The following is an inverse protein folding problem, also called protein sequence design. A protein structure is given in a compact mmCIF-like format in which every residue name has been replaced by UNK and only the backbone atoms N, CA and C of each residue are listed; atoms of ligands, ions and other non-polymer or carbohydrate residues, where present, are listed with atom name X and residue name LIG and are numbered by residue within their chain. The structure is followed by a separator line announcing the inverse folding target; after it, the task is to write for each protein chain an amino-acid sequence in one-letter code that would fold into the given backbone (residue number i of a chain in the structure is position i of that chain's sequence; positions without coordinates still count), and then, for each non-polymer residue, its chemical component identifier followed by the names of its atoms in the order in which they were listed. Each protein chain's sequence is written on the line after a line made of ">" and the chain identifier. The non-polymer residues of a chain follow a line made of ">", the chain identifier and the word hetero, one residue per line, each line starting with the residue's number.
data_IF_984062112530
#
_entry.id   IF_984062112530
#
_cell.length_a   1.000
_cell.length_b   1.000
_cell.length_c   1.000
_cell.angle_alpha   90.00
_cell.angle_beta   90.00
_cell.angle_gamma   90.00
#
_symmetry.space_group_name_H-M   'P 1'
#
loop_
_entity.id
_entity.type
_entity.pdbx_description
1 polymer ?
#
# COMPACT_ATOMS: atom_id res chain seq x y z
N UNK A 1 36.94 15.79 -9.77
CA UNK A 1 35.83 15.79 -9.08
C UNK A 1 34.83 14.74 -8.70
N UNK A 2 35.04 13.68 -7.67
CA UNK A 2 34.67 12.71 -7.51
C UNK A 2 33.69 12.62 -6.27
N UNK A 3 32.42 12.71 -6.09
CA UNK A 3 31.49 12.47 -5.71
C UNK A 3 31.97 10.90 -4.96
N UNK A 4 32.15 10.90 -3.35
CA UNK A 4 32.23 10.43 -2.38
C UNK A 4 30.77 9.90 -2.11
N UNK A 5 29.54 9.40 -2.37
CA UNK A 5 28.30 9.04 -1.61
C UNK A 5 29.15 8.31 -0.65
N UNK A 6 28.81 8.68 0.57
CA UNK A 6 29.05 8.08 2.40
C UNK A 6 27.66 7.64 2.29
N UNK A 7 27.90 6.07 2.57
CA UNK A 7 27.28 5.07 2.63
C UNK A 7 26.34 5.15 3.87
N UNK A 8 25.21 5.84 3.63
CA UNK A 8 23.99 5.38 4.69
C UNK A 8 24.44 4.67 5.73
N UNK A 9 24.54 4.67 6.92
CA UNK A 9 25.12 4.07 8.20
C UNK A 9 23.17 2.65 8.35
N UNK A 10 22.86 2.45 7.96
CA UNK A 10 21.39 1.52 8.01
C UNK A 10 22.36 0.75 9.31
N UNK A 11 21.73 0.86 10.86
CA UNK A 11 21.74 0.36 11.62
C UNK A 11 20.71 -1.09 11.64
N UNK A 12 20.30 -2.04 10.41
CA UNK A 12 19.26 -2.34 10.07
C UNK A 12 18.32 -2.73 11.85
N UNK A 13 19.17 -3.26 12.66
CA UNK A 13 18.07 -3.76 13.86
C UNK A 13 17.43 -2.68 14.43
N UNK A 14 17.93 -1.33 14.11
CA UNK A 14 16.78 -0.10 14.67
C UNK A 14 16.19 -0.07 13.70
N UNK A 15 15.42 -0.31 12.59
CA UNK A 15 14.00 0.04 11.63
C UNK A 15 13.14 -0.70 12.29
N UNK A 16 12.85 -1.95 13.23
CA UNK A 16 12.13 -2.59 14.03
C UNK A 16 11.61 -1.84 15.11
N UNK A 17 12.84 -1.33 16.02
CA UNK A 17 12.79 -0.81 17.29
C UNK A 17 12.30 0.46 17.17
N UNK A 18 12.57 1.71 15.95
CA UNK A 18 12.25 2.53 15.88
C UNK A 18 10.58 2.55 15.64
N UNK A 19 10.06 1.89 14.65
CA UNK A 19 8.94 1.90 14.28
C UNK A 19 7.54 1.57 15.52
N UNK A 20 8.21 0.36 16.56
CA UNK A 20 7.44 0.49 17.68
C UNK A 20 7.75 0.83 18.32
N UNK A 21 8.72 2.29 18.60
CA UNK A 21 8.32 3.01 19.46
C UNK A 21 7.39 4.26 18.75
N UNK A 22 6.79 4.31 18.13
CA UNK A 22 5.95 5.20 17.30
C UNK A 22 4.88 4.56 18.11
N UNK A 23 4.82 3.38 18.53
CA UNK A 23 2.73 3.00 19.06
C UNK A 23 3.03 3.49 21.04
N UNK A 24 1.86 4.03 21.19
CA UNK A 24 1.78 4.51 22.74
C UNK A 24 1.65 3.31 23.42
N UNK A 25 1.76 3.36 24.55
CA UNK A 25 1.50 2.46 25.28
C UNK A 25 0.34 2.74 26.22
N UNK A 26 -0.44 2.08 25.17
CA UNK A 26 -2.16 1.93 25.45
C UNK A 26 -2.92 1.79 24.50
N UNK A 27 -3.57 0.82 24.61
CA UNK A 27 -4.80 0.31 23.62
C UNK A 27 -5.17 1.38 22.74
N UNK A 28 -5.29 1.25 21.12
CA UNK A 28 -5.83 2.53 20.38
C UNK A 28 -6.86 2.21 20.00
N UNK A 29 -8.35 3.38 19.30
CA UNK A 29 -9.26 3.27 18.83
C UNK A 29 -8.49 3.05 17.23
N UNK A 30 -9.56 2.15 16.59
CA UNK A 30 -9.32 1.94 15.16
C UNK A 30 -9.11 2.81 14.44
N UNK A 31 -9.55 3.99 14.56
CA UNK A 31 -8.71 5.48 13.67
C UNK A 31 -7.59 5.77 13.85
N UNK A 32 -6.90 5.70 15.27
CA UNK A 32 -5.91 5.81 15.77
C UNK A 32 -4.89 4.77 15.37
N UNK A 33 -5.18 3.61 15.11
CA UNK A 33 -4.52 2.52 14.76
C UNK A 33 -4.02 2.44 13.13
N UNK A 34 -5.21 2.82 12.33
CA UNK A 34 -5.16 3.22 10.93
C UNK A 34 -4.40 5.11 10.99
N UNK A 35 -4.10 5.66 11.23
CA UNK A 35 -3.01 7.09 11.54
C UNK A 35 -2.12 6.18 11.75
N UNK A 36 -1.55 6.00 12.47
CA UNK A 36 -0.61 4.80 13.14
C UNK A 36 0.34 4.14 12.10
N UNK A 37 -0.78 3.15 11.34
CA UNK A 37 -0.12 2.20 10.68
C UNK A 37 0.49 3.45 9.20
N UNK A 38 -0.21 4.13 8.90
CA UNK A 38 -0.01 4.98 7.66
C UNK A 38 1.39 5.88 7.88
N UNK A 39 1.66 6.54 9.40
CA UNK A 39 3.05 6.75 9.79
C UNK A 39 3.75 5.92 10.29
N UNK A 40 3.61 4.72 10.71
CA UNK A 40 4.83 3.74 10.36
C UNK A 40 5.45 3.01 8.61
N UNK A 41 4.39 3.20 7.83
CA UNK A 41 4.62 3.21 6.49
C UNK A 41 5.98 4.20 6.08
N UNK A 42 5.27 5.45 6.09
CA UNK A 42 6.28 6.55 5.99
C UNK A 42 7.57 6.58 6.96
N UNK A 43 6.77 6.38 8.25
CA UNK A 43 8.65 5.86 8.95
C UNK A 43 9.41 4.95 8.11
N UNK A 44 9.28 4.23 7.73
CA UNK A 44 9.84 2.85 7.27
C UNK A 44 10.21 3.32 6.04
N UNK A 45 9.80 3.77 4.51
CA UNK A 45 10.58 4.64 3.35
C UNK A 45 11.27 5.81 4.03
N UNK A 46 10.77 6.36 4.74
CA UNK A 46 11.82 7.93 5.18
C UNK A 46 13.54 6.99 5.96
N UNK A 47 13.28 5.40 6.49
CA UNK A 47 14.23 5.62 7.41
C UNK A 47 15.24 4.20 5.94
N UNK A 48 14.50 3.93 5.18
CA UNK A 48 15.11 2.86 3.46
C UNK A 48 15.32 4.19 3.09
N UNK A 49 15.53 5.43 2.98
CA UNK A 49 15.86 6.32 1.95
C UNK A 49 15.32 6.53 1.22
N UNK A 50 13.73 6.12 0.37
CA UNK A 50 12.91 5.93 -0.44
C UNK A 50 12.30 7.31 -0.95
N UNK A 51 12.65 7.25 -2.21
CA UNK A 51 12.39 8.53 -3.22
C UNK A 51 12.22 8.37 -4.35
N UNK A 52 11.59 7.62 -4.63
CA UNK A 52 10.97 6.56 -6.39
C UNK A 52 10.01 6.04 -5.90
N UNK A 53 9.28 5.86 -7.22
CA UNK A 53 8.36 4.60 -7.14
C UNK A 53 9.18 3.63 -8.29
N UNK A 54 9.09 2.30 -8.36
CA UNK A 54 8.37 1.60 -7.21
C UNK A 54 9.25 1.48 -6.39
N UNK A 55 8.58 0.91 -5.24
CA UNK A 55 9.09 0.88 -3.69
C UNK A 55 10.11 -0.41 -3.87
N UNK A 56 11.40 -0.28 -3.49
CA UNK A 56 11.93 -1.54 -3.67
C UNK A 56 11.44 -2.92 -2.14
N UNK A 57 11.52 -3.83 -2.36
CA UNK A 57 10.71 -4.99 -1.12
C UNK A 57 12.18 -5.32 -0.41
N UNK A 58 13.44 -4.18 -0.46
CA UNK A 58 14.65 -4.61 0.01
C UNK A 58 14.45 -3.62 1.26
N UNK A 59 13.63 -2.58 1.37
CA UNK A 59 12.78 -1.95 2.55
C UNK A 59 12.46 -2.97 3.76
N UNK A 60 12.43 -4.50 3.40
CA UNK A 60 11.76 -5.72 4.50
C UNK A 60 12.99 -6.80 4.12
N UNK A 61 13.79 -7.15 3.15
CA UNK A 61 14.32 -8.06 2.76
C UNK A 61 15.74 -7.90 3.55
N UNK A 62 16.31 -6.88 3.33
CA UNK A 62 17.52 -5.94 4.20
C UNK A 62 17.43 -5.86 5.43
N UNK A 63 16.41 -6.33 6.06
CA UNK A 63 16.08 -5.99 7.66
C UNK A 63 16.65 -7.36 8.40
N UNK A 64 17.98 -7.69 9.45
CA UNK A 64 18.96 -8.78 9.52
C UNK A 64 18.04 -9.77 10.44
N UNK A 65 16.69 -8.82 10.96
CA UNK A 65 15.67 -10.06 11.85
C UNK A 65 14.79 -10.88 11.46
N UNK A 66 14.62 -10.38 9.05
CA UNK A 66 13.73 -10.85 9.08
C UNK A 66 14.19 -11.92 7.87
N UNK A 67 13.71 -13.22 7.73
CA UNK A 67 13.91 -14.08 6.39
C UNK A 67 12.63 -14.43 5.72
N UNK A 68 12.95 -14.38 4.11
CA UNK A 68 11.99 -14.53 3.70
C UNK A 68 11.77 -15.89 3.24
N UNK A 69 10.66 -16.47 2.98
CA UNK A 69 10.64 -18.07 2.57
C UNK A 69 9.19 -18.00 1.35
N UNK A 70 9.62 -18.90 0.24
CA UNK A 70 8.41 -18.98 -0.20
C UNK A 70 8.15 -20.26 -0.25
N UNK A 71 6.78 -20.46 -0.11
CA UNK A 71 5.77 -21.88 0.70
C UNK A 71 5.13 -22.15 -0.49
N UNK A 72 5.10 -22.94 -1.34
CA UNK A 72 4.46 -23.79 -2.29
C UNK A 72 3.16 -23.99 -1.84
N UNK A 73 2.99 -24.83 -0.35
CA UNK A 73 2.22 -25.50 0.65
C UNK A 73 1.63 -24.91 1.08
N UNK A 74 1.40 -23.08 1.26
CA UNK A 74 0.70 -22.23 2.13
C UNK A 74 -0.81 -22.33 1.55
N UNK A 75 -1.49 -22.33 2.31
CA UNK A 75 -3.07 -22.55 1.78
C UNK A 75 -3.60 -20.92 1.62
N UNK A 76 -2.57 -19.84 2.63
CA UNK A 76 -2.40 -18.68 2.55
C UNK A 76 -2.25 -17.94 1.66
N UNK A 77 -2.44 -16.10 1.01
CA UNK A 77 -1.09 -15.72 0.50
C UNK A 77 0.03 -14.97 1.18
N UNK A 78 0.17 -15.08 2.53
CA UNK A 78 1.49 -15.33 3.19
C UNK A 78 1.12 -15.76 4.55
N UNK A 79 1.82 -15.91 5.65
CA UNK A 79 1.96 -15.63 7.23
C UNK A 79 3.48 -15.58 7.82
N UNK A 80 2.87 -15.12 8.81
CA UNK A 80 4.66 -14.52 10.13
C UNK A 80 4.19 -15.06 11.12
N UNK A 81 5.75 -15.50 11.53
CA UNK A 81 5.93 -16.45 13.02
C UNK A 81 7.53 -16.03 13.00
N UNK A 82 7.30 -16.15 14.31
CA UNK A 82 8.90 -15.78 15.30
C UNK A 82 9.61 -17.46 15.04
N UNK A 83 10.54 -17.27 14.82
CA UNK A 83 11.70 -19.02 14.78
C UNK A 83 12.20 -18.54 15.66
N UNK A 84 12.12 -19.29 17.00
CA UNK A 84 13.06 -19.17 18.41
C UNK A 84 14.40 -19.36 17.95
N UNK A 85 15.08 -20.20 17.18
CA UNK A 85 15.92 -21.11 17.19
C UNK A 85 17.04 -20.27 16.31
N UNK A 86 16.18 -19.86 15.53
CA UNK A 86 16.89 -19.06 14.24
C UNK A 86 17.49 -17.46 15.24
N UNK A 87 15.99 -16.47 16.04
CA UNK A 87 16.11 -16.02 16.11
C UNK A 87 15.90 -14.53 15.25
N UNK A 88 14.86 -15.09 14.36
CA UNK A 88 14.20 -14.32 13.20
C UNK A 88 12.98 -14.43 13.34
N UNK A 89 11.97 -13.50 12.43
CA UNK A 89 10.95 -13.53 12.47
C UNK A 89 11.23 -13.99 10.36
N UNK A 90 9.83 -15.06 10.81
CA UNK A 90 9.88 -15.82 9.29
C UNK A 90 8.85 -15.16 8.53
N UNK A 91 8.70 -14.80 7.58
CA UNK A 91 7.38 -14.24 6.33
C UNK A 91 7.44 -15.36 5.21
N UNK A 92 6.85 -16.01 5.49
CA UNK A 92 6.13 -17.43 4.57
C UNK A 92 5.56 -16.43 3.15
N UNK A 93 5.79 -16.71 1.76
CA UNK A 93 4.46 -15.80 0.74
C UNK A 93 4.45 -17.45 0.20
N UNK A 94 3.03 -17.10 -0.90
CA UNK A 94 3.08 -18.10 -1.80
C UNK A 94 3.75 -17.67 -2.89
N UNK A 95 4.13 -18.27 -3.60
CA UNK A 95 4.74 -18.19 -4.66
C UNK A 95 4.20 -18.26 -5.75
N UNK A 96 2.72 -18.58 -6.04
CA UNK A 96 2.19 -19.02 -7.61
C UNK A 96 1.65 -17.46 -7.52
N UNK A 97 1.77 -16.63 -6.48
CA UNK A 97 0.67 -15.01 -6.45
C UNK A 97 1.76 -14.12 -7.61
N UNK A 98 1.17 -13.23 -8.25
CA UNK A 98 1.67 -12.09 -8.82
C UNK A 98 2.51 -11.55 -7.77
N UNK A 99 3.56 -10.84 -8.64
CA UNK A 99 4.75 -10.11 -8.11
C UNK A 99 3.99 -9.02 -7.19
N UNK A 100 3.07 -8.29 -7.84
CA UNK A 100 2.45 -7.40 -7.12
C UNK A 100 2.17 -7.65 -5.64
N UNK A 101 1.30 -9.24 -6.00
CA UNK A 101 0.46 -9.84 -4.83
C UNK A 101 1.37 -9.97 -3.37
N UNK A 102 2.43 -10.45 -4.06
CA UNK A 102 3.37 -11.09 -2.86
C UNK A 102 4.41 -9.61 -2.44
N UNK A 103 4.74 -8.75 -3.14
CA UNK A 103 5.00 -7.24 -2.63
C UNK A 103 3.91 -6.82 -1.52
N UNK A 104 2.43 -6.54 -1.54
CA UNK A 104 1.61 -6.09 -0.84
C UNK A 104 1.34 -7.03 0.34
N UNK A 105 1.21 -8.46 0.28
CA UNK A 105 1.58 -9.51 1.19
C UNK A 105 2.83 -9.45 1.89
N UNK A 106 3.53 -9.04 1.90
CA UNK A 106 5.14 -9.01 2.19
C UNK A 106 5.03 -7.42 2.93
N UNK A 107 4.38 -6.80 2.79
CA UNK A 107 4.08 -5.91 3.64
C UNK A 107 3.39 -5.62 4.55
N UNK A 108 1.84 -6.40 4.14
CA UNK A 108 1.21 -6.67 5.46
C UNK A 108 1.46 -7.58 6.57
N UNK A 109 2.47 -9.19 6.11
CA UNK A 109 2.91 -9.46 7.24
C UNK A 109 3.76 -9.11 7.83
N UNK A 110 4.68 -8.00 7.48
CA UNK A 110 5.44 -6.99 8.40
C UNK A 110 4.47 -6.34 8.97
N UNK A 111 3.55 -5.79 8.84
CA UNK A 111 2.78 -5.27 9.87
C UNK A 111 2.44 -6.21 10.97
N UNK A 112 1.94 -7.62 10.78
CA UNK A 112 1.99 -7.77 12.09
C UNK A 112 2.88 -8.63 12.83
N UNK A 113 4.10 -8.29 12.05
CA UNK A 113 5.43 -8.30 12.73
C UNK A 113 5.64 -7.22 13.58
N UNK A 114 5.32 -5.93 13.36
CA UNK A 114 5.49 -4.24 14.20
C UNK A 114 4.26 -4.31 15.08
N UNK A 115 3.28 -5.33 15.19
CA UNK A 115 1.85 -4.96 15.78
C UNK A 115 1.92 -6.50 17.09
N UNK A 116 2.99 -7.14 16.66
CA UNK A 116 3.30 -8.02 17.64
C UNK A 116 3.79 -7.77 19.00
N UNK A 117 2.62 -8.07 19.83
CA UNK A 117 3.01 -7.94 21.64
C UNK A 117 2.93 -6.62 22.24
N UNK A 118 2.29 -5.51 20.95
CA UNK A 118 1.70 -4.15 21.33
C UNK A 118 0.51 -3.83 22.10
N UNK A 119 -0.11 -3.45 22.49
CA UNK A 119 -0.58 -2.71 23.34
C UNK A 119 -2.53 -3.24 22.64
N UNK A 120 -2.62 -3.55 21.60
CA UNK A 120 -3.60 -4.24 20.94
C UNK A 120 -5.03 -2.85 20.58
N UNK A 121 -5.66 -3.03 20.07
CA UNK A 121 -7.29 -2.18 19.60
C UNK A 121 -7.95 -1.65 20.81
N UNK A 122 -8.85 -1.08 20.98
CA UNK A 122 -10.21 -0.82 22.29
C UNK A 122 -10.95 -1.47 21.43
N UNK A 123 -11.53 -2.63 22.13
CA UNK A 123 -13.15 -3.21 21.84
C UNK A 123 -14.31 -2.29 21.04
N UNK A 124 -14.30 -2.42 20.11
CA UNK A 124 -15.61 -1.44 19.72
C UNK A 124 -16.90 -2.30 19.72
N UNK A 125 -17.98 -1.49 20.52
CA UNK A 125 -19.69 -2.38 20.30
C UNK A 125 -20.28 -2.66 21.91
N UNK A 126 -20.89 -2.29 22.79
CA UNK A 126 -21.37 -2.87 23.93
C UNK A 126 -21.42 -4.65 23.88
N UNK A 127 -21.78 -4.84 22.74
CA UNK A 127 -22.20 -6.56 22.94
C UNK A 127 -21.14 -7.30 22.23
N UNK A 128 -21.00 -8.43 22.78
CA UNK A 128 -20.62 -9.13 22.74
C UNK A 128 -19.56 -10.48 21.18
N UNK A 129 -19.98 -9.27 20.57
CA UNK A 129 -19.50 -9.64 18.92
C UNK A 129 -18.58 -9.19 18.38
N UNK A 130 -17.47 -9.87 18.87
CA UNK A 130 -16.20 -9.92 17.99
C UNK A 130 -16.51 -9.74 16.35
N UNK A 131 -17.10 -9.02 16.11
CA UNK A 131 -16.58 -7.99 14.91
C UNK A 131 -14.59 -7.65 15.09
N UNK A 132 -13.96 -8.80 14.70
CA UNK A 132 -12.56 -9.63 15.38
C UNK A 132 -12.04 -8.70 15.53
N UNK A 133 -11.29 -8.21 16.82
CA UNK A 133 -9.95 -7.47 16.63
C UNK A 133 -9.15 -8.09 15.70
N UNK A 134 -8.97 -9.28 15.12
CA UNK A 134 -8.54 -9.94 13.42
C UNK A 134 -8.27 -9.56 12.65
N UNK A 135 -9.97 -8.90 12.14
CA UNK A 135 -10.35 -8.54 10.84
C UNK A 135 -10.34 -7.22 11.46
N UNK A 136 -9.62 -6.47 12.15
CA UNK A 136 -9.81 -4.92 12.34
C UNK A 136 -7.94 -4.67 11.74
N UNK A 137 -7.22 -5.97 12.74
CA UNK A 137 -5.72 -6.06 12.31
C UNK A 137 -5.42 -6.31 10.91
N UNK A 138 -6.14 -7.22 10.21
CA UNK A 138 -6.26 -6.84 8.44
C UNK A 138 -6.30 -6.02 8.04
N UNK A 139 -7.54 -5.42 8.26
CA UNK A 139 -7.61 -4.05 7.51
C UNK A 139 -6.63 -2.86 7.83
N UNK A 140 -5.74 -3.24 9.28
CA UNK A 140 -4.45 -2.19 9.50
C UNK A 140 -3.55 -2.99 8.92
N UNK A 141 -3.06 -3.93 8.35
CA UNK A 141 -2.43 -4.56 7.80
C UNK A 141 -2.28 -4.17 6.59
N UNK A 142 -3.40 -3.92 5.38
CA UNK A 142 -3.82 -4.19 4.39
C UNK A 142 -3.26 -2.29 4.08
N UNK A 143 -4.31 -1.33 5.65
CA UNK A 143 -3.78 0.00 5.01
C UNK A 143 -2.25 0.43 5.23
N UNK A 144 -1.55 -0.39 6.03
CA UNK A 144 -0.25 -0.26 6.45
C UNK A 144 0.56 -0.85 4.35
N UNK A 145 0.18 -1.45 4.34
CA UNK A 145 0.92 -1.98 2.88
C UNK A 145 0.56 -1.15 1.50
N UNK A 146 -0.69 -0.91 1.91
CA UNK A 146 -1.22 0.20 0.40
C UNK A 146 -0.24 1.44 0.56
N UNK A 147 -0.13 1.98 2.11
CA UNK A 147 0.88 2.95 2.41
C UNK A 147 2.34 3.49 2.49
N UNK A 148 2.95 1.96 2.10
CA UNK A 148 3.99 1.36 2.47
C UNK A 148 4.11 1.25 0.62
N UNK A 149 3.57 0.77 0.02
CA UNK A 149 3.57 0.79 -1.75
C UNK A 149 3.25 1.41 -2.17
N UNK A 150 2.11 2.86 -1.91
CA UNK A 150 1.93 3.68 -2.21
C UNK A 150 1.68 5.34 -1.58
N UNK A 151 3.33 5.57 -1.33
CA UNK A 151 3.52 7.05 -0.79
C UNK A 151 2.52 8.10 -1.08
N UNK A 152 1.95 8.90 -0.27
CA UNK A 152 1.14 10.01 -0.54
C UNK A 152 1.97 11.13 -1.32
N UNK A 153 2.57 11.20 -1.42
CA UNK A 153 3.67 12.39 -1.92
C UNK A 153 4.01 11.89 -3.22
N UNK A 154 4.37 10.46 -3.10
CA UNK A 154 5.31 10.15 -4.80
C UNK A 154 3.81 9.37 -5.55
N UNK A 155 2.41 9.02 -5.12
CA UNK A 155 1.25 9.20 -5.85
C UNK A 155 0.53 10.14 -6.50
N UNK A 156 0.77 11.24 -5.31
CA UNK A 156 0.05 12.38 -6.02
C UNK A 156 0.83 13.05 -6.94
N UNK A 157 2.13 12.93 -7.07
CA UNK A 157 3.75 13.77 -7.93
C UNK A 157 3.29 12.60 -9.83
N UNK A 158 2.87 11.01 -9.16
CA UNK A 158 2.53 10.41 -10.33
C UNK A 158 1.79 10.65 -11.25
N UNK A 159 0.46 10.82 -10.28
CA UNK A 159 -0.93 10.90 -10.38
C UNK A 159 -1.26 12.76 -11.46
N UNK A 160 -0.26 13.26 -11.11
CA UNK A 160 -0.17 14.86 -11.73
C UNK A 160 0.50 14.69 -12.65
N UNK A 161 1.33 13.91 -12.91
CA UNK A 161 2.54 13.66 -14.25
C UNK A 161 1.02 13.23 -15.42
N UNK A 162 0.28 13.05 -15.08
CA UNK A 162 -0.26 12.61 -16.46
C UNK A 162 -0.87 11.00 -16.65
N UNK A 163 -1.16 10.21 -15.14
CA UNK A 163 -1.12 8.87 -15.25
C UNK A 163 -2.55 8.42 -14.63
N UNK A 164 -3.99 9.13 -15.21
CA UNK A 164 -5.17 9.22 -15.15
C UNK A 164 -6.36 7.56 -15.12
N UNK A 165 -5.35 6.97 -15.16
CA UNK A 165 -5.88 5.53 -15.47
C UNK A 165 -5.01 4.55 -14.36
N UNK A 166 -5.89 4.07 -13.45
CA UNK A 166 -5.64 3.26 -12.04
C UNK A 166 -4.61 1.94 -12.64
N UNK A 167 -5.47 1.34 -13.74
CA UNK A 167 -4.18 0.23 -13.79
C UNK A 167 -2.69 0.65 -14.55
N UNK A 168 -2.59 1.76 -15.49
CA UNK A 168 -1.11 2.17 -15.40
C UNK A 168 -0.34 3.03 -14.32
N UNK A 169 -1.04 3.23 -13.39
CA UNK A 169 -0.33 3.97 -11.77
C UNK A 169 -0.05 2.65 -11.15
N UNK A 170 -1.05 1.47 -11.03
CA UNK A 170 -0.67 0.11 -10.28
C UNK A 170 0.74 -0.45 -11.18
N UNK A 171 0.43 -0.38 -12.68
CA UNK A 171 1.82 -1.01 -13.01
C UNK A 171 3.11 -0.35 -12.91
N UNK A 172 2.82 0.82 -12.76
CA UNK A 172 3.84 2.00 -12.38
C UNK A 172 4.84 1.87 -10.82
N UNK A 173 3.54 1.61 -10.20
CA UNK A 173 3.78 1.14 -8.89
C UNK A 173 4.43 -0.09 -8.24
N UNK A 174 3.99 -1.28 -9.13
CA UNK A 174 3.84 -2.73 -8.89
C UNK A 174 3.55 -3.19 -7.29
N UNK A 175 1.91 -3.04 -7.68
CA UNK A 175 1.15 -2.41 -6.58
C UNK A 175 -0.59 -3.42 -7.31
N UNK A 176 -0.92 -4.05 -6.64
CA UNK A 176 -2.53 -4.16 -6.73
C UNK A 176 -3.53 -3.51 -6.93
N UNK A 177 -3.79 -3.62 -8.50
CA UNK A 177 -5.13 -2.59 -8.84
C UNK A 177 -6.16 -2.36 -7.53
N UNK A 178 -6.69 -3.10 -7.04
CA UNK A 178 -7.38 -2.99 -5.67
C UNK A 178 -6.69 -1.67 -4.65
N UNK A 179 -5.60 -1.98 -4.26
CA UNK A 179 -5.26 -1.51 -3.50
C UNK A 179 -4.79 0.27 -3.68
N UNK A 180 -4.26 0.11 -5.06
CA UNK A 180 -4.00 1.15 -5.97
C UNK A 180 -5.38 2.20 -5.73
N UNK A 181 -6.32 1.81 -6.43
CA UNK A 181 -7.72 2.03 -6.55
C UNK A 181 -8.06 2.90 -4.96
N UNK A 182 -8.12 2.14 -3.87
CA UNK A 182 -7.78 2.18 -2.39
C UNK A 182 -7.15 3.55 -1.74
N UNK A 183 -5.78 3.52 -2.46
CA UNK A 183 -5.21 4.75 -2.33
C UNK A 183 -5.60 6.00 -2.89
N UNK A 184 -6.04 5.74 -3.90
CA UNK A 184 -6.70 7.10 -4.70
C UNK A 184 -7.53 7.35 -4.04
N UNK A 185 -8.26 6.76 -3.34
CA UNK A 185 -10.22 7.08 -3.01
C UNK A 185 -9.48 7.99 -2.11
N UNK A 186 -8.40 7.33 -0.42
CA UNK A 186 -8.04 7.62 0.54
C UNK A 186 -7.38 9.30 0.01
N UNK A 187 -6.62 9.38 -1.07
CA UNK A 187 -5.98 10.64 -1.36
C UNK A 187 -6.75 12.02 -1.86
N UNK A 188 -8.20 11.06 -2.02
CA UNK A 188 -9.13 12.09 -3.16
C UNK A 188 -8.99 12.56 -4.22
N UNK A 189 -8.20 11.40 -4.93
CA UNK A 189 -7.71 11.91 -6.31
C UNK A 189 -8.78 11.05 -7.28
N UNK A 190 -9.72 10.28 -6.87
CA UNK A 190 -10.64 9.31 -7.48
C UNK A 190 -12.01 9.59 -6.56
N UNK A 191 -12.99 9.36 -7.09
CA UNK A 191 -14.49 9.17 -6.34
C UNK A 191 -15.11 7.84 -6.02
N UNK A 192 -14.97 7.47 -4.61
CA UNK A 192 -15.59 6.12 -4.44
C UNK A 192 -16.24 5.93 -5.70
N UNK A 193 -17.14 6.67 -5.96
CA UNK A 193 -18.23 5.79 -7.10
C UNK A 193 -17.64 5.60 -8.51
N UNK A 194 -16.61 6.56 -8.93
CA UNK A 194 -16.13 5.95 -10.25
C UNK A 194 -15.95 4.72 -10.38
N UNK A 195 -16.63 4.17 -11.20
CA UNK A 195 -16.49 2.66 -11.45
C UNK A 195 -15.84 2.80 -12.49
N UNK A 196 -14.57 1.56 -12.53
CA UNK A 196 -14.02 1.82 -14.53
C UNK A 196 -14.76 1.82 -15.50
N UNK A 197 -14.64 2.69 -16.08
CA UNK A 197 -15.00 2.82 -17.86
C UNK A 197 -16.03 2.95 -18.13
N UNK A 198 -16.50 4.39 -18.75
CA UNK A 198 -17.33 4.38 -19.56
C UNK A 198 -16.50 5.43 -20.48
N UNK A 199 -15.68 5.84 -21.70
CA UNK A 199 -15.74 7.22 -22.27
C UNK A 199 -16.69 7.98 -22.29
N UNK A 200 -16.17 9.22 -21.90
CA UNK A 200 -17.22 10.36 -21.65
C UNK A 200 -17.24 11.05 -22.81
N UNK A 201 -18.11 10.47 -23.85
CA UNK A 201 -18.59 10.88 -24.83
C UNK A 201 -19.19 12.36 -24.71
N UNK A 202 -18.32 13.44 -24.68
CA UNK A 202 -19.08 14.58 -24.71
C UNK A 202 -20.08 14.75 -25.83
N UNK A 203 -21.10 14.69 -25.62
CA UNK A 203 -22.43 15.54 -26.55
C UNK A 203 -21.74 17.24 -26.18
N UNK A 204 -21.48 17.11 -27.58
CA UNK A 204 -22.26 18.71 -28.15
C UNK A 204 -20.83 19.22 -29.04
N UNK A 205 -21.47 18.91 -30.02
CA UNK A 205 -21.13 19.66 -31.62
C UNK A 205 -22.08 19.21 -32.63
N UNK A 206 -23.25 19.36 -32.59
CA UNK A 206 -24.09 19.47 -33.66
C UNK A 206 -24.48 21.08 -33.68
N UNK A 207 -23.94 21.63 -34.37
CA UNK A 207 -24.39 23.34 -34.97
C UNK A 207 -25.15 23.38 -36.02
N UNK A 208 -26.59 23.60 -36.07
CA UNK A 208 -27.11 23.41 -37.12
C UNK A 208 -26.91 24.52 -38.53
N UNK A 209 -26.48 23.52 -39.44
CA UNK A 209 -26.25 24.52 -40.87
C UNK A 209 -27.43 24.52 -41.73
N UNK A 210 -28.67 25.77 -41.83
CA UNK A 210 -29.15 25.83 -42.32
C UNK A 210 -28.46 26.77 -43.51
N UNK A 211 -28.62 26.23 -44.70
CA UNK A 211 -28.65 27.36 -46.39
C UNK A 211 -29.22 26.37 -47.47
N UNK A 212 -30.25 26.69 -48.04
CA UNK A 212 -30.84 26.27 -49.08
C UNK A 212 -29.92 27.00 -50.40
N UNK A 213 -29.63 26.08 -51.52
CA UNK A 213 -30.15 26.69 -52.55
C UNK A 213 -29.67 25.38 -53.81
N UNK A 214 -31.04 25.23 -54.49
CA UNK A 214 -31.72 25.75 -56.07
C UNK A 214 -30.76 24.96 -56.61
N UNK A 215 -31.89 24.07 -57.98
CA UNK A 215 -31.20 23.80 -59.41
C UNK A 215 -30.32 22.58 -59.76
N UNK A 216 -30.68 21.32 -60.68
CA UNK A 216 -31.31 21.75 -61.95
C UNK A 216 -31.91 20.45 -62.51
N UNK A 217 -32.66 20.39 -63.19
CA UNK A 217 -33.62 19.84 -64.24
C UNK A 217 -32.93 18.50 -64.80
N UNK A 218 -33.35 17.29 -64.53
CA UNK A 218 -33.73 16.78 -65.89
C UNK A 218 -34.73 15.57 -65.98
#
# INVERSE_FOLDING_TARGET
>A
MRYQSSPVNHNPLNVLTKLRQLVPNRPLRFSEAMHLAELQARRLLELAGVTALPVSCRVITDLPQIRIVDDPQLPLAGASHWDPAARQWVIRLNPTDSAAQRRFTLLHEFKHILDFGGPGLLPIGLDQHQLCTDQLAEQIADHFATCALLPKRLVREAWAAGTPAIAALATRCDAPPSATRSRLIQLGLIDPATRTGRPHEHPDDISPSNTEATEVAA
#
